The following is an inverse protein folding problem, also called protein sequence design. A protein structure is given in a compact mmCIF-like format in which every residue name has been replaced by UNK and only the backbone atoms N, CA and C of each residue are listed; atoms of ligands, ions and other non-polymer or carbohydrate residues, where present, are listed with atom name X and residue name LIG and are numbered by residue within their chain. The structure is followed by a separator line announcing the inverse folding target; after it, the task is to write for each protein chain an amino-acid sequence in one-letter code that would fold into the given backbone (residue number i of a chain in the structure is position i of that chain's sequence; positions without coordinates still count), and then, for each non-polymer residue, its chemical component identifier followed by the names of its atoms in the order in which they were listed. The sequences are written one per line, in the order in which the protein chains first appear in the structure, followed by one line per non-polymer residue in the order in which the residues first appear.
data_IF_854686201927
#
_entry.id   IF_854686201927
#
_cell.length_a   1.000
_cell.length_b   1.000
_cell.length_c   1.000
_cell.angle_alpha   90.00
_cell.angle_beta   90.00
_cell.angle_gamma   90.00
#
_symmetry.space_group_name_H-M   'P 1'
#
loop_
_entity.id
_entity.type
_entity.pdbx_description
1 polymer ?
#
# COMPACT_ATOMS: atom_id res chain seq x y z
N UNK A 1 -15.83 2.84 -1.80
CA UNK A 1 -15.97 3.70 -1.07
C UNK A 1 -14.56 3.89 0.23
N UNK A 2 -13.94 4.64 0.16
CA UNK A 2 -13.00 4.86 1.28
C UNK A 2 -13.47 5.46 2.53
N UNK A 3 -14.25 4.40 3.81
CA UNK A 3 -14.64 4.95 4.40
C UNK A 3 -13.72 6.19 5.58
N UNK A 4 -13.94 7.40 5.72
CA UNK A 4 -13.24 8.43 6.17
C UNK A 4 -12.58 7.86 7.86
N UNK A 5 -11.51 7.28 7.92
CA UNK A 5 -11.09 7.04 9.64
C UNK A 5 -11.66 8.41 9.86
N UNK A 6 -12.25 8.16 10.93
CA UNK A 6 -12.82 9.98 11.97
C UNK A 6 -11.77 10.29 12.70
N UNK A 7 -11.38 11.12 12.76
CA UNK A 7 -9.60 11.33 13.87
C UNK A 7 -10.71 10.91 15.05
N UNK A 8 -9.27 10.48 15.60
CA UNK A 8 -9.32 10.02 17.23
C UNK A 8 -10.35 10.25 18.14
N UNK A 9 -9.79 11.91 17.90
CA UNK A 9 -10.55 13.32 18.88
C UNK A 9 -12.17 12.89 18.75
N UNK A 10 -12.75 12.60 17.44
CA UNK A 10 -14.77 12.38 17.00
C UNK A 10 -14.62 11.10 17.63
N UNK A 11 -13.94 9.69 17.47
CA UNK A 11 -14.47 8.71 18.04
C UNK A 11 -13.99 8.35 19.37
N UNK A 12 -12.93 8.80 20.36
CA UNK A 12 -13.16 9.34 21.72
C UNK A 12 -14.27 10.02 22.30
N UNK A 13 -14.34 10.89 21.38
CA UNK A 13 -15.80 12.00 22.48
C UNK A 13 -17.21 11.10 22.33
N UNK A 14 -17.26 10.39 21.05
CA UNK A 14 -18.37 9.74 20.80
C UNK A 14 -18.36 8.63 21.88
N UNK A 15 -17.75 7.87 21.91
CA UNK A 15 -17.18 6.77 23.27
C UNK A 15 -17.43 7.44 24.47
N UNK A 16 -16.69 8.31 24.93
CA UNK A 16 -16.86 9.20 26.45
C UNK A 16 -18.59 9.55 26.60
N UNK A 17 -18.97 10.15 25.47
CA UNK A 17 -20.24 10.73 25.88
C UNK A 17 -21.15 9.15 25.95
N UNK A 18 -21.41 8.25 25.61
CA UNK A 18 -21.65 7.23 25.58
C UNK A 18 -21.77 6.48 27.00
N UNK A 19 -20.04 6.49 27.22
CA UNK A 19 -20.17 5.75 28.11
C UNK A 19 -20.69 6.76 29.61
N UNK A 20 -20.08 8.05 29.33
CA UNK A 20 -20.69 9.30 30.62
C UNK A 20 -22.17 8.52 30.56
N UNK A 21 -23.07 8.41 29.44
CA UNK A 21 -24.42 8.99 30.14
C UNK A 21 -24.96 7.53 30.84
N UNK A 22 -24.51 6.67 30.39
CA UNK A 22 -24.32 4.91 31.24
C UNK A 22 -24.02 5.14 32.76
N UNK A 23 -22.65 5.97 32.71
CA UNK A 23 -22.44 5.96 34.02
C UNK A 23 -23.12 6.76 34.92
N UNK A 24 -23.77 7.97 34.22
CA UNK A 24 -24.63 9.06 35.39
C UNK A 24 -26.09 8.23 35.90
N UNK A 25 -26.39 7.69 34.58
CA UNK A 25 -27.87 7.06 35.17
C UNK A 25 -27.63 6.06 36.05
N UNK A 26 -26.32 4.94 36.08
CA UNK A 26 -26.11 4.39 37.45
C UNK A 26 -26.19 4.69 38.25
N UNK A 27 -25.05 5.67 38.85
CA UNK A 27 -24.85 6.83 39.87
C UNK A 27 -26.33 7.37 40.12
N UNK A 28 -27.17 7.90 39.59
CA UNK A 28 -28.28 8.78 39.76
C UNK A 28 -29.49 7.23 40.28
N UNK A 29 -29.43 6.09 39.70
CA UNK A 29 -30.55 4.91 40.08
C UNK A 29 -30.16 4.55 41.91
N UNK A 30 -28.31 4.07 41.65
CA UNK A 30 -27.89 4.23 43.11
C UNK A 30 -28.10 5.04 44.11
N UNK A 31 -27.99 6.27 43.78
CA UNK A 31 -28.40 7.48 44.96
C UNK A 31 -29.87 7.68 45.19
N UNK A 32 -30.99 6.81 44.22
CA UNK A 32 -32.29 6.94 44.29
C UNK A 32 -32.88 5.99 45.33
N UNK A 33 -31.82 4.63 44.95
CA UNK A 33 -32.06 3.91 45.97
C UNK A 33 -31.99 3.49 47.35
N UNK A 34 -30.93 4.24 47.44
CA UNK A 34 -29.79 3.87 48.61
C UNK A 34 -30.32 5.23 49.59
N UNK A 35 -30.26 6.57 48.76
CA UNK A 35 -30.24 7.63 49.83
C UNK A 35 -31.65 8.87 49.43
N UNK A 36 -32.74 7.96 48.89
CA UNK A 36 -33.94 8.77 48.26
C UNK A 36 -33.71 9.80 48.14
N UNK A 37 -32.45 10.67 47.65
CA UNK A 37 -32.12 11.99 47.25
C UNK A 37 -32.37 13.15 48.55
N UNK A 38 -31.69 12.12 49.61
CA UNK A 38 -31.72 12.95 51.08
C UNK A 38 -30.72 14.26 50.95
N UNK A 39 -29.74 14.14 50.33
CA UNK A 39 -28.91 15.15 50.09
C UNK A 39 -28.73 15.97 48.92
N UNK A 40 -29.64 17.30 49.49
CA UNK A 40 -29.54 18.35 47.66
C UNK A 40 -28.34 18.23 46.97
N UNK A 41 -27.46 18.44 47.91
CA UNK A 41 -26.07 18.31 47.21
C UNK A 41 -25.63 17.39 45.60
N UNK A 42 -26.29 16.34 46.25
CA UNK A 42 -25.48 15.08 45.17
C UNK A 42 -27.01 15.33 43.72
N UNK A 43 -27.86 15.83 44.27
CA UNK A 43 -29.25 15.80 43.20
C UNK A 43 -28.76 16.35 42.39
N UNK A 44 -28.20 17.96 43.37
CA UNK A 44 -27.83 19.05 41.77
C UNK A 44 -26.62 18.61 40.93
N UNK A 45 -25.64 18.13 41.82
CA UNK A 45 -24.57 17.49 40.61
C UNK A 45 -24.51 16.60 39.90
N UNK A 46 -25.68 15.36 39.85
CA UNK A 46 -25.92 14.45 38.89
C UNK A 46 -26.91 15.17 38.22
N UNK A 47 -27.35 15.89 38.48
CA UNK A 47 -28.43 16.65 36.99
C UNK A 47 -28.43 17.30 36.08
N UNK A 48 -26.60 18.07 37.09
CA UNK A 48 -25.75 19.40 36.08
C UNK A 48 -25.16 18.33 35.54
N UNK A 49 -24.85 17.43 35.87
CA UNK A 49 -24.25 16.34 34.65
C UNK A 49 -24.81 15.57 33.42
N UNK A 50 -25.78 15.07 34.01
CA UNK A 50 -26.52 14.65 33.09
C UNK A 50 -27.10 15.74 32.03
N UNK A 51 -27.43 16.83 32.55
CA UNK A 51 -27.55 18.21 31.57
C UNK A 51 -26.50 18.65 30.58
N UNK A 52 -25.26 18.47 30.67
CA UNK A 52 -23.68 18.97 30.27
C UNK A 52 -23.69 17.43 29.46
N UNK A 53 -23.54 16.28 29.44
CA UNK A 53 -23.60 15.10 28.96
C UNK A 53 -24.76 14.96 27.99
N UNK A 54 -25.70 15.62 27.98
CA UNK A 54 -27.13 15.41 26.93
C UNK A 54 -27.12 16.71 25.98
N UNK A 55 -26.53 18.12 26.70
CA UNK A 55 -26.49 19.10 25.88
C UNK A 55 -25.38 18.55 24.98
N UNK A 56 -23.96 18.33 25.23
CA UNK A 56 -23.04 17.65 25.17
C UNK A 56 -23.41 16.67 23.46
N UNK A 57 -24.13 15.95 24.10
CA UNK A 57 -24.36 14.91 23.20
C UNK A 57 -25.19 15.77 21.71
N UNK A 58 -25.87 16.30 22.07
CA UNK A 58 -26.86 16.98 20.97
C UNK A 58 -26.06 18.00 20.20
N UNK A 59 -24.94 18.84 20.66
CA UNK A 59 -24.09 19.58 20.02
C UNK A 59 -22.99 18.97 19.08
N UNK A 60 -22.67 17.80 19.81
CA UNK A 60 -22.23 16.57 18.74
C UNK A 60 -22.83 15.79 17.92
N UNK A 61 -23.99 15.74 17.69
CA UNK A 61 -24.13 15.37 16.92
C UNK A 61 -24.82 16.51 15.63
N UNK A 62 -25.23 17.21 15.62
CA UNK A 62 -24.83 18.74 14.69
C UNK A 62 -23.70 19.34 14.72
N UNK A 63 -22.74 18.50 14.84
CA UNK A 63 -21.17 19.01 13.73
C UNK A 63 -20.30 20.06 14.84
N UNK A 64 -20.53 20.41 16.24
CA UNK A 64 -20.37 21.34 16.88
C UNK A 64 -19.02 20.54 18.18
N UNK A 65 -18.16 20.04 17.23
CA UNK A 65 -17.56 19.31 18.23
C UNK A 65 -16.79 19.87 19.23
N UNK A 66 -15.76 21.22 19.05
CA UNK A 66 -15.35 22.10 20.21
C UNK A 66 -16.37 22.50 21.19
N UNK A 67 -16.89 23.25 20.54
CA UNK A 67 -18.33 23.49 21.34
C UNK A 67 -19.11 21.93 22.21
N UNK A 68 -18.88 21.14 22.24
CA UNK A 68 -19.25 20.16 22.64
C UNK A 68 -18.60 19.57 23.88
N UNK A 69 -17.76 19.15 23.47
CA UNK A 69 -16.15 19.23 24.88
C UNK A 69 -16.27 20.32 25.61
N UNK A 70 -16.03 21.65 25.50
CA UNK A 70 -15.73 22.70 25.94
C UNK A 70 -16.96 23.29 26.98
N UNK A 71 -18.12 22.68 26.37
CA UNK A 71 -19.83 22.70 27.44
C UNK A 71 -20.00 21.65 28.30
N UNK A 72 -19.41 20.37 28.17
CA UNK A 72 -19.32 19.14 29.05
C UNK A 72 -18.33 19.80 29.89
N UNK A 73 -17.06 19.85 29.82
CA UNK A 73 -16.03 20.11 30.57
C UNK A 73 -16.00 21.13 31.26
N UNK A 74 -16.54 22.31 31.09
CA UNK A 74 -16.74 23.39 31.66
C UNK A 74 -18.19 23.30 32.84
N UNK A 75 -18.95 22.92 32.57
CA UNK A 75 -20.28 22.41 33.47
C UNK A 75 -19.70 21.14 34.45
N UNK A 76 -19.19 20.37 33.76
CA UNK A 76 -18.85 19.39 34.91
C UNK A 76 -17.43 19.87 35.45
N UNK A 77 -16.62 20.56 35.37
CA UNK A 77 -15.29 20.91 36.22
C UNK A 77 -15.99 22.01 36.92
N UNK A 78 -16.91 23.36 36.87
CA UNK A 78 -17.80 24.12 37.36
C UNK A 78 -18.17 23.52 38.96
N UNK A 79 -18.78 22.12 38.52
CA UNK A 79 -20.09 21.30 39.50
C UNK A 79 -18.75 20.80 40.31
N UNK A 80 -17.77 20.02 39.67
CA UNK A 80 -16.88 19.65 40.54
C UNK A 80 -15.98 20.64 41.41
N UNK A 81 -15.48 22.06 41.08
CA UNK A 81 -15.22 22.77 41.76
C UNK A 81 -16.29 23.14 43.20
N UNK A 82 -17.22 23.28 42.80
CA UNK A 82 -18.18 23.74 43.64
C UNK A 82 -18.62 22.49 44.30
N UNK A 83 -18.61 21.48 44.03
CA UNK A 83 -18.97 20.19 45.32
C UNK A 83 -17.57 19.61 45.80
N UNK A 84 -16.13 20.05 45.70
CA UNK A 84 -15.32 20.45 46.48
C UNK A 84 -14.98 21.11 47.94
N UNK A 85 -15.81 22.06 47.51
CA UNK A 85 -15.64 23.52 48.57
C UNK A 85 -17.19 23.58 49.54
N UNK A 86 -18.01 23.19 48.72
CA UNK A 86 -19.23 23.11 49.80
C UNK A 86 -19.34 21.71 51.07
N UNK A 87 -18.58 20.59 50.24
CA UNK A 87 -19.06 19.26 50.67
C UNK A 87 -18.09 19.30 52.32
N UNK A 88 -18.57 18.73 53.49
CA UNK A 88 -18.01 18.91 54.84
C UNK A 88 -16.90 18.06 54.72
N UNK A 89 -16.06 16.98 53.45
CA UNK A 89 -15.19 16.79 53.57
C UNK A 89 -14.02 16.75 52.35
N UNK A 90 -13.38 16.33 52.44
CA UNK A 90 -12.59 16.53 51.66
C UNK A 90 -12.53 15.51 50.57
N UNK A 91 -13.58 16.20 49.17
CA UNK A 91 -13.84 15.04 48.17
C UNK A 91 -12.54 14.46 47.07
N UNK A 92 -12.68 13.16 47.55
CA UNK A 92 -11.70 12.66 46.75
C UNK A 92 -12.10 12.15 45.97
N UNK A 93 -13.65 11.91 45.25
CA UNK A 93 -14.66 11.66 44.15
C UNK A 93 -14.38 13.12 43.02
N UNK A 94 -14.67 13.95 43.85
CA UNK A 94 -14.71 15.18 43.20
C UNK A 94 -13.42 15.81 42.24
N UNK A 95 -12.16 15.21 42.83
CA UNK A 95 -10.77 15.37 42.48
C UNK A 95 -10.53 14.32 41.80
N UNK A 96 -11.07 13.00 41.76
CA UNK A 96 -11.02 12.14 40.11
C UNK A 96 -11.62 12.01 39.58
N UNK A 97 -13.02 13.01 39.23
CA UNK A 97 -13.51 13.56 38.37
C UNK A 97 -12.52 14.80 37.23
N UNK A 98 -12.31 15.46 38.31
CA UNK A 98 -11.53 16.88 37.58
C UNK A 98 -10.06 16.31 36.79
N UNK A 99 -9.55 15.08 37.57
CA UNK A 99 -8.76 14.56 36.85
C UNK A 99 -8.58 13.82 35.16
N UNK A 100 -10.19 13.17 35.89
CA UNK A 100 -10.70 12.75 34.55
C UNK A 100 -10.92 13.67 33.44
N UNK A 101 -11.54 14.69 33.64
CA UNK A 101 -11.72 15.72 32.45
C UNK A 101 -10.82 16.50 32.13
N UNK A 102 -9.62 16.74 33.12
CA UNK A 102 -8.30 16.78 32.49
C UNK A 102 -7.51 16.07 31.61
N UNK A 103 -7.50 14.80 31.96
CA UNK A 103 -7.21 13.68 30.88
C UNK A 103 -7.88 14.11 29.38
N UNK A 104 -9.25 14.31 29.41
CA UNK A 104 -10.24 14.30 28.33
C UNK A 104 -9.61 15.73 27.74
N UNK A 105 -9.01 17.13 28.04
CA UNK A 105 -8.73 18.11 27.52
C UNK A 105 -7.41 17.79 26.80
N UNK A 106 -6.21 16.90 27.60
CA UNK A 106 -4.94 16.33 26.80
C UNK A 106 -5.37 15.25 25.44
N UNK A 107 -6.69 14.68 25.77
CA UNK A 107 -6.62 13.87 24.30
C UNK A 107 -7.36 14.13 22.95
N UNK A 108 -8.57 14.99 23.42
CA UNK A 108 -9.67 16.18 22.84
C UNK A 108 -9.20 17.24 22.12
N UNK A 109 -8.60 17.97 22.74
CA UNK A 109 -8.14 19.46 22.44
C UNK A 109 -7.07 19.25 21.80
N UNK A 110 -6.65 20.40 21.06
CA UNK A 110 -5.03 20.93 20.22
C UNK A 110 -4.66 21.84 20.72
N UNK A 111 -3.72 22.52 20.40
CA UNK A 111 -2.96 23.73 20.33
C UNK A 111 -3.02 24.47 22.01
N UNK A 112 -3.70 25.54 21.72
CA UNK A 112 -3.62 27.07 22.83
C UNK A 112 -4.72 26.33 23.69
N UNK A 113 -6.01 26.10 23.23
CA UNK A 113 -6.90 25.82 23.81
C UNK A 113 -7.06 25.13 25.07
N UNK A 114 -6.04 23.38 24.50
CA UNK A 114 -6.23 22.21 25.26
C UNK A 114 -5.06 23.14 27.01
N UNK A 115 -4.04 23.90 26.28
CA UNK A 115 -2.80 24.57 27.32
C UNK A 115 -3.60 25.78 28.37
N UNK A 116 -5.01 26.31 27.48
CA UNK A 116 -5.94 27.35 28.60
C UNK A 116 -6.39 26.52 29.55
N UNK A 117 -7.22 25.15 29.05
CA UNK A 117 -7.89 24.64 29.56
C UNK A 117 -7.27 24.07 30.67
N UNK A 118 -6.14 23.10 30.84
CA UNK A 118 -4.85 22.80 31.75
C UNK A 118 -4.67 23.92 32.60
N UNK A 119 -4.72 24.92 32.35
CA UNK A 119 -4.03 26.05 33.40
C UNK A 119 -4.98 26.82 34.00
N UNK A 120 -6.16 26.51 33.54
CA UNK A 120 -7.49 26.91 34.65
C UNK A 120 -7.98 25.54 35.62
N UNK A 121 -7.88 24.34 34.99
CA UNK A 121 -7.89 23.66 36.18
C UNK A 121 -7.04 23.48 36.77
N UNK A 122 -5.88 23.57 36.54
CA UNK A 122 -4.51 23.61 37.89
C UNK A 122 -4.63 24.64 38.81
N UNK A 123 -5.14 25.78 38.21
CA UNK A 123 -5.39 27.07 39.26
C UNK A 123 -6.89 26.90 40.23
N UNK A 124 -7.79 26.15 39.13
CA UNK A 124 -8.85 25.67 40.08
C UNK A 124 -8.56 25.03 41.18
N UNK A 125 -7.80 24.25 41.10
CA UNK A 125 -7.44 23.05 41.85
C UNK A 125 -6.56 23.78 42.99
N UNK A 126 -5.69 24.49 42.99
CA UNK A 126 -4.92 26.01 43.60
C UNK A 126 -6.29 26.14 45.15
N UNK A 127 -7.12 27.02 43.85
CA UNK A 127 -7.83 27.65 44.84
C UNK A 127 -8.88 27.05 45.34
N UNK A 128 -9.34 25.45 45.07
CA UNK A 128 -9.73 25.28 46.08
C UNK A 128 -9.18 24.18 47.37
N UNK A 129 -7.89 23.99 46.93
CA UNK A 129 -6.88 23.51 48.06
C UNK A 129 -6.41 24.92 49.08
N UNK A 130 -6.23 25.79 48.77
CA UNK A 130 -6.28 27.24 49.08
C UNK A 130 -7.21 27.36 50.16
N UNK A 131 -8.78 27.08 49.54
CA UNK A 131 -9.91 27.34 50.56
C UNK A 131 -10.09 26.75 51.71
N UNK A 132 -9.50 25.27 51.54
CA UNK A 132 -10.09 24.43 52.06
C UNK A 132 -8.98 24.15 53.11
N UNK A 133 -7.57 24.68 52.84
CA UNK A 133 -6.64 24.81 53.75
C UNK A 133 -6.95 26.16 55.07
N UNK A 134 -7.35 27.20 54.65
CA UNK A 134 -8.17 28.22 55.31
C UNK A 134 -9.09 27.98 56.20
N UNK A 135 -9.83 26.78 56.09
CA UNK A 135 -11.12 26.37 56.66
C UNK A 135 -10.95 25.28 57.00
N UNK A 136 -10.02 24.28 57.47
CA UNK A 136 -9.75 23.12 57.97
C UNK A 136 -10.74 22.08 58.75
N UNK A 137 -11.27 22.84 59.78
CA UNK A 137 -12.66 22.36 60.58
C UNK A 137 -13.47 21.82 60.08
N UNK A 138 -14.06 22.88 58.79
CA UNK A 138 -14.90 22.58 58.13
C UNK A 138 -15.35 21.37 57.45
N UNK A 139 -13.52 20.82 56.77
CA UNK A 139 -13.52 19.61 56.40
C UNK A 139 -12.92 18.34 56.80
N UNK A 140 -13.64 18.49 58.35
CA UNK A 140 -13.33 17.66 58.97
C UNK A 140 -11.43 17.10 59.54
N UNK A 141 -10.90 18.34 59.55
CA UNK A 141 -9.60 18.53 59.89
C UNK A 141 -9.03 19.17 60.79
N UNK A 142 -8.18 18.44 61.18
CA UNK A 142 -7.69 18.85 62.96
C UNK A 142 -6.74 20.48 62.30
N UNK A 143 -6.26 20.52 61.47
CA UNK A 143 -5.31 21.39 61.06
C UNK A 143 -5.03 21.20 59.26
N UNK A 144 -4.42 22.23 58.58
CA UNK A 144 -4.22 22.32 57.27
C UNK A 144 -3.34 22.09 57.05
N UNK A 145 -2.29 20.89 57.30
CA UNK A 145 -1.24 20.14 56.63
C UNK A 145 -1.37 19.37 56.06
N UNK A 146 -3.13 18.39 56.54
CA UNK A 146 -3.38 17.08 55.67
C UNK A 146 -3.88 17.70 54.38
N UNK A 147 -4.63 19.18 54.44
CA UNK A 147 -5.05 19.50 53.22
C UNK A 147 -3.91 20.36 52.26
N UNK A 148 -3.11 20.65 53.04
CA UNK A 148 -1.87 21.25 51.82
C UNK A 148 -0.87 19.48 50.65
N UNK A 149 -0.75 18.42 52.10
CA UNK A 149 -0.14 17.85 51.64
C UNK A 149 -0.86 16.76 50.25
N UNK A 150 -2.43 16.78 50.99
CA UNK A 150 -3.63 16.11 49.87
C UNK A 150 -3.14 17.52 48.19
N UNK A 151 -3.65 18.46 48.55
CA UNK A 151 -3.20 19.44 47.53
C UNK A 151 -2.40 19.21 46.86
N UNK A 152 -0.73 19.26 47.12
CA UNK A 152 0.18 18.86 46.43
C UNK A 152 -0.09 17.61 45.75
N UNK A 153 -0.27 16.30 46.57
CA UNK A 153 -0.04 15.39 45.87
C UNK A 153 -1.42 15.45 44.72
N UNK A 154 -2.58 16.18 44.55
CA UNK A 154 -3.50 16.14 43.61
C UNK A 154 -3.10 17.00 42.47
N UNK A 155 -2.27 17.68 42.56
CA UNK A 155 -1.74 18.67 41.44
C UNK A 155 -0.49 18.08 40.69
N UNK A 156 0.03 17.52 41.33
CA UNK A 156 1.55 16.51 41.11
C UNK A 156 0.76 15.45 40.16
N UNK A 157 0.07 14.96 40.43
CA UNK A 157 -0.86 13.75 39.84
C UNK A 157 -1.30 14.34 38.71
N UNK A 158 -2.23 15.57 38.61
CA UNK A 158 -2.63 15.96 37.72
C UNK A 158 -1.99 16.45 36.45
N UNK A 159 -0.58 16.84 36.87
CA UNK A 159 0.29 17.42 35.83
C UNK A 159 0.93 15.78 35.50
N UNK A 160 0.94 15.29 35.93
CA UNK A 160 1.80 13.75 35.35
C UNK A 160 0.79 13.33 34.28
N UNK A 161 0.03 12.95 34.92
CA UNK A 161 -1.72 12.84 33.36
C UNK A 161 -1.71 13.38 32.64
N UNK A 162 -1.75 14.38 33.09
CA UNK A 162 -1.98 15.90 31.74
C UNK A 162 -0.97 15.62 31.00
N UNK A 163 0.71 15.62 31.46
CA UNK A 163 1.80 15.36 30.31
C UNK A 163 1.47 13.95 29.77
N UNK A 164 1.74 13.16 30.62
CA UNK A 164 1.93 11.44 29.94
C UNK A 164 0.57 11.12 28.75
N UNK A 165 -1.03 12.11 28.89
CA UNK A 165 -1.77 11.89 28.36
C UNK A 165 -1.11 12.81 26.79
N UNK A 166 -0.38 13.98 26.85
CA UNK A 166 -0.23 14.95 25.95
C UNK A 166 0.82 13.94 25.15
N UNK A 167 1.52 13.65 25.84
CA UNK A 167 2.69 12.94 25.13
C UNK A 167 2.35 11.71 23.92
N UNK A 168 1.88 10.81 25.01
CA UNK A 168 0.80 9.79 24.24
C UNK A 168 -0.14 10.03 23.15
N UNK A 169 -0.60 10.96 23.10
CA UNK A 169 -1.35 11.47 21.92
C UNK A 169 -1.09 12.00 21.34
N UNK A 170 0.44 12.86 20.95
CA UNK A 170 1.37 13.33 20.18
C UNK A 170 2.46 12.38 19.35
N UNK A 171 2.38 11.04 20.05
CA UNK A 171 2.81 9.92 19.45
C UNK A 171 2.28 9.65 18.66
N UNK A 172 1.37 9.12 19.16
CA UNK A 172 -0.38 9.00 18.12
C UNK A 172 -0.07 9.19 16.95
N UNK A 173 -0.57 10.38 17.06
CA UNK A 173 -0.71 11.74 15.60
C UNK A 173 0.38 11.11 14.82
N UNK A 174 1.45 11.43 15.23
CA UNK A 174 2.92 11.13 14.17
C UNK A 174 2.62 9.75 13.70
N UNK A 175 2.68 9.06 14.51
CA UNK A 175 2.39 7.46 14.21
C UNK A 175 1.63 7.10 12.94
N UNK A 176 0.51 7.82 13.14
CA UNK A 176 -0.78 8.14 12.52
C UNK A 176 0.06 8.74 10.98
N UNK A 177 0.09 9.59 11.15
CA UNK A 177 0.54 10.65 9.55
C UNK A 177 1.92 9.65 9.05
N UNK A 178 2.96 9.13 9.75
CA UNK A 178 3.67 8.20 9.21
C UNK A 178 2.81 7.00 8.95
N UNK A 179 1.90 6.60 9.12
CA UNK A 179 1.49 5.05 8.44
C UNK A 179 0.77 5.64 6.99
N UNK A 180 -0.01 6.89 7.34
CA UNK A 180 -0.74 7.37 6.11
C UNK A 180 0.08 7.91 5.29
N UNK A 181 1.15 8.04 5.46
CA UNK A 181 2.56 8.45 4.09
C UNK A 181 3.00 7.25 3.46
N UNK A 182 3.02 5.94 4.67
CA UNK A 182 3.68 4.53 4.10
C UNK A 182 2.65 4.09 3.26
N UNK A 183 1.06 3.99 3.22
CA UNK A 183 0.13 3.57 2.44
C UNK A 183 0.13 4.54 1.12
N UNK A 184 0.47 5.77 1.16
CA UNK A 184 0.29 6.41 -0.16
C UNK A 184 1.61 5.85 -0.48
N UNK A 185 2.19 5.99 -0.25
CA UNK A 185 4.11 5.11 -0.89
C UNK A 185 3.60 3.41 -1.20
N UNK A 186 2.99 2.70 -0.67
CA UNK A 186 3.04 1.64 -1.08
C UNK A 186 1.92 1.70 -2.49
N UNK A 187 0.92 2.52 -2.09
CA UNK A 187 0.03 2.53 -3.58
C UNK A 187 0.60 2.62 -4.65
N UNK A 188 1.87 3.79 -4.62
CA UNK A 188 2.01 4.10 -5.79
C UNK A 188 3.26 3.38 -6.13
N UNK A 189 4.21 2.72 -5.54
CA UNK A 189 4.85 1.17 -5.70
C UNK A 189 3.93 0.49 -6.63
N UNK A 190 2.74 0.19 -5.69
CA UNK A 190 1.85 -1.01 -6.78
C UNK A 190 1.39 -0.54 -7.92
N UNK A 191 1.25 0.60 -8.17
CA UNK A 191 1.02 0.88 -9.48
C UNK A 191 2.13 1.40 -10.56
N UNK A 192 3.35 1.11 -9.87
CA UNK A 192 4.32 1.11 -11.25
C UNK A 192 5.04 -0.53 -10.90
N UNK A 193 4.64 -1.46 -10.08
CA UNK A 193 4.52 -2.42 -10.79
C UNK A 193 3.56 -2.76 -11.42
N UNK A 194 2.37 -2.06 -11.42
CA UNK A 194 1.39 -2.67 -12.76
C UNK A 194 1.91 -2.53 -13.52
N UNK A 195 1.91 -1.23 -13.79
CA UNK A 195 3.32 -1.23 -15.37
C UNK A 195 3.82 -1.66 -15.93
N UNK A 196 4.73 -1.63 -14.77
CA UNK A 196 6.20 -2.45 -15.28
C UNK A 196 5.85 -3.86 -15.93
N UNK A 197 4.65 -5.00 -14.93
CA UNK A 197 3.87 -5.95 -15.55
C UNK A 197 3.47 -6.04 -17.02
N UNK A 198 2.62 -5.06 -17.09
CA UNK A 198 1.89 -4.95 -18.54
C UNK A 198 3.26 -5.06 -19.18
N UNK A 199 4.21 -3.76 -19.04
CA UNK A 199 5.38 -3.69 -20.15
C UNK A 199 5.95 -4.87 -20.74
N UNK A 200 6.24 -6.25 -19.40
CA UNK A 200 6.85 -7.23 -19.25
C UNK A 200 6.02 -7.63 -20.50
N UNK A 201 4.35 -8.31 -20.02
CA UNK A 201 3.46 -8.92 -20.72
C UNK A 201 3.96 -8.70 -22.26
N UNK A 202 3.85 -7.09 -22.69
CA UNK A 202 3.75 -6.49 -23.75
C UNK A 202 5.40 -7.22 -24.84
N UNK A 203 6.17 -7.01 -23.96
CA UNK A 203 7.34 -7.75 -24.32
C UNK A 203 7.53 -8.85 -25.00
N UNK A 204 6.88 -9.95 -23.98
CA UNK A 204 7.09 -11.38 -23.58
C UNK A 204 6.36 -11.84 -25.04
N UNK A 205 4.87 -10.82 -25.52
CA UNK A 205 3.93 -11.22 -26.68
C UNK A 205 5.18 -11.00 -27.75
N UNK A 206 5.46 -9.76 -28.24
CA UNK A 206 6.33 -9.22 -29.00
C UNK A 206 7.58 -10.24 -29.48
N UNK A 207 8.31 -10.23 -28.50
CA UNK A 207 9.37 -12.01 -28.54
C UNK A 207 9.05 -13.03 -29.23
N UNK A 208 7.25 -13.33 -28.46
CA UNK A 208 6.89 -14.55 -29.05
C UNK A 208 6.32 -14.17 -30.53
N UNK A 209 5.84 -13.18 -31.26
CA UNK A 209 5.59 -13.19 -32.18
C UNK A 209 6.65 -12.80 -33.16
N UNK A 210 8.13 -12.37 -32.87
CA UNK A 210 9.01 -12.20 -33.74
C UNK A 210 9.98 -13.57 -34.03
N UNK A 211 9.63 -14.24 -32.65
CA UNK A 211 10.18 -15.70 -32.40
C UNK A 211 9.53 -16.56 -33.64
N UNK A 212 8.15 -16.81 -33.73
CA UNK A 212 7.77 -17.40 -34.39
C UNK A 212 7.56 -16.67 -36.17
N UNK A 213 7.89 -15.85 -36.32
CA UNK A 213 7.84 -15.12 -37.39
C UNK A 213 9.13 -15.16 -37.96
N UNK A 214 10.49 -15.46 -37.29
CA UNK A 214 11.75 -16.10 -37.22
C UNK A 214 11.90 -17.39 -37.86
N UNK A 215 11.25 -18.34 -36.88
CA UNK A 215 11.36 -19.54 -37.44
C UNK A 215 10.40 -20.10 -38.50
N UNK A 216 9.22 -18.84 -38.75
CA UNK A 216 8.89 -19.22 -40.07
C UNK A 216 9.58 -18.93 -41.20
N UNK A 217 10.09 -17.66 -41.45
CA UNK A 217 11.04 -17.69 -42.27
C UNK A 217 12.20 -18.57 -42.54
N UNK A 218 13.02 -19.43 -41.29
CA UNK A 218 14.12 -20.11 -41.23
C UNK A 218 13.27 -21.59 -42.28
N UNK A 219 12.13 -21.55 -42.00
CA UNK A 219 11.46 -22.95 -42.86
C UNK A 219 11.45 -22.73 -44.02
N UNK A 220 10.59 -21.56 -44.40
CA UNK A 220 10.84 -21.08 -46.05
C UNK A 220 12.02 -21.42 -46.14
N UNK A 221 12.86 -20.40 -46.15
CA UNK A 221 14.41 -20.50 -46.10
C UNK A 221 15.15 -21.90 -46.96
N UNK A 222 14.94 -22.68 -45.83
CA UNK A 222 15.61 -23.81 -45.53
C UNK A 222 14.96 -24.96 -46.58
N UNK A 223 13.57 -24.75 -46.43
CA UNK A 223 12.73 -25.37 -47.87
C UNK A 223 13.33 -25.09 -49.45
N UNK A 224 13.23 -23.63 -49.39
CA UNK A 224 14.20 -23.18 -50.65
C UNK A 224 15.24 -23.57 -51.14
N UNK A 225 16.18 -23.98 -50.21
CA UNK A 225 17.39 -24.57 -50.25
C UNK A 225 16.95 -25.78 -50.57
N UNK A 226 16.79 -26.75 -50.07
CA UNK A 226 16.38 -27.70 -50.26
C UNK A 226 15.90 -27.96 -51.32
N UNK A 227 14.67 -27.35 -52.11
CA UNK A 227 14.46 -27.45 -53.79
C UNK A 227 15.90 -26.92 -54.70
N UNK A 228 16.51 -26.00 -54.09
CA UNK A 228 17.10 -26.02 -55.24
C UNK A 228 18.85 -26.69 -55.16
N UNK A 229 19.13 -27.35 -54.34
CA UNK A 229 19.83 -28.35 -54.23
C UNK A 229 19.48 -29.55 -54.47
N UNK A 230 18.08 -30.03 -54.11
CA UNK A 230 17.73 -30.96 -55.27
C UNK A 230 17.74 -30.81 -56.92
N UNK A 231 17.39 -29.97 -57.35
CA UNK A 231 17.45 -29.10 -58.71
C UNK A 231 18.91 -29.20 -59.12
N UNK A 232 20.32 -28.94 -58.18
CA UNK A 232 21.32 -28.91 -58.58
C UNK A 232 21.81 -30.26 -58.76
N UNK A 233 20.99 -31.21 -57.88
CA UNK A 233 21.38 -32.66 -57.71
C UNK A 233 21.27 -33.38 -59.32
N UNK A 234 19.51 -32.66 -59.87
CA UNK A 234 19.07 -33.18 -60.70
C UNK A 234 19.98 -33.09 -62.54
N UNK A 235 20.38 -31.88 -62.39
CA UNK A 235 21.06 -30.72 -63.84
C UNK A 235 22.58 -31.82 -62.97
N UNK A 236 23.69 -32.15 -62.40
CA UNK A 236 24.70 -33.02 -62.35
C UNK A 236 24.44 -34.07 -63.04
N UNK A 237 23.31 -34.88 -62.78
CA UNK A 237 23.17 -36.46 -62.68
C UNK A 237 23.14 -35.99 -64.03
N UNK A 238 21.72 -35.20 -64.73
CA UNK A 238 21.80 -35.29 -66.17
C UNK A 238 23.08 -35.06 -67.17
N UNK A 239 23.36 -33.86 -66.58
CA UNK A 239 25.04 -33.32 -67.38
C UNK A 239 25.78 -34.16 -67.31
N UNK A 240 26.48 -35.12 -66.43
CA UNK A 240 27.13 -36.62 -66.35
C UNK A 240 26.48 -37.28 -67.27
N UNK A 241 25.58 -37.50 -67.12
CA UNK A 241 24.77 -38.70 -68.43
C UNK A 241 25.11 -37.73 -69.89
N UNK A 242 24.49 -37.04 -69.85
CA UNK A 242 24.75 -36.13 -71.40
C UNK A 242 26.62 -36.12 -71.77
N UNK A 243 26.96 -36.14 -71.08
CA UNK A 243 29.08 -36.17 -71.46
C UNK A 243 29.15 -37.81 -71.53
N UNK A 244 28.09 -38.59 -70.63
CA UNK A 244 29.09 -40.07 -70.48
C UNK A 244 29.16 -40.87 -71.80
N UNK A 245 28.03 -40.69 -72.65
CA UNK A 245 27.57 -41.39 -73.90
C UNK A 245 28.68 -40.99 -74.86
N UNK A 246 29.02 -39.76 -75.27
CA UNK A 246 30.05 -39.61 -76.49
C UNK A 246 31.36 -40.12 -75.85
N UNK A 247 31.61 -39.49 -74.49
CA UNK A 247 33.06 -40.19 -74.32
C UNK A 247 32.92 -41.37 -73.75
N UNK A 248 32.50 -42.04 -73.34
CA UNK A 248 31.92 -43.60 -74.02
C UNK A 248 32.37 -44.32 -75.47
N UNK A 249 31.91 -43.52 -76.30
CA UNK A 249 31.93 -43.97 -77.48
C UNK A 249 33.76 -43.69 -77.67
N UNK A 250 34.08 -42.20 -77.32
CA UNK A 250 35.21 -41.77 -77.67
C UNK A 250 36.45 -43.21 -77.00
N UNK A 251 36.10 -43.47 -75.99
CA UNK A 251 36.68 -44.94 -75.02
C UNK A 251 37.32 -45.92 -76.01
N UNK A 252 35.63 -46.29 -76.60
CA UNK A 252 35.50 -47.44 -77.27
C UNK A 252 36.24 -47.57 -78.64
N UNK A 253 36.38 -46.20 -79.16
CA UNK A 253 36.80 -46.23 -80.24
C UNK A 253 38.60 -46.05 -79.95
N UNK A 254 39.07 -45.50 -78.87
CA UNK A 254 40.66 -45.55 -78.86
C UNK A 254 40.44 -47.15 -78.75
N UNK A 255 40.06 -47.70 -77.35
CA UNK A 255 40.48 -49.56 -77.65
C UNK A 255 40.34 -50.37 -78.40
N UNK A 256 39.44 -49.92 -79.57
CA UNK A 256 39.25 -50.75 -81.08
C UNK A 256 40.50 -50.01 -81.77
N UNK A 257 40.98 -48.99 -82.05
CA UNK A 257 42.47 -48.78 -82.40
C UNK A 257 44.00 -48.65 -82.02
N UNK A 258 43.55 -49.77 -80.46
CA UNK A 258 44.75 -50.68 -80.06
C UNK A 258 44.62 -51.89 -80.08
N UNK A 259 43.69 -53.08 -80.51
CA UNK A 259 43.26 -54.16 -81.18
C UNK A 259 44.00 -54.26 -82.49
N UNK A 260 44.85 -55.29 -82.64
CA UNK A 260 45.09 -55.76 -83.76
C UNK A 260 44.36 -56.53 -84.97
N UNK A 261 44.36 -55.25 -85.71
CA UNK A 261 43.27 -55.18 -86.50
C UNK A 261 43.38 -54.47 -88.07
N UNK A 262 42.76 -54.46 -88.93
CA UNK A 262 43.04 -53.74 -90.36
C UNK A 262 42.04 -52.71 -90.09
N UNK A 263 42.47 -51.78 -89.10
CA UNK A 263 41.66 -50.86 -89.14
C UNK A 263 41.61 -49.83 -89.72
N UNK A 264 40.75 -49.04 -90.86
CA UNK A 264 40.83 -47.50 -91.15
C UNK A 264 40.87 -46.40 -90.73
N UNK A 265 42.40 -46.25 -89.86
CA UNK A 265 42.88 -44.85 -89.14
C UNK A 265 42.28 -43.77 -89.84
N UNK A 266 42.45 -43.01 -90.90
CA UNK A 266 41.44 -42.34 -91.27
C UNK A 266 39.59 -41.84 -91.36
N UNK A 267 39.14 -43.35 -91.18
CA UNK A 267 37.87 -43.48 -90.72
C UNK A 267 37.65 -43.41 -89.47
N UNK A 268 38.77 -43.81 -87.95
CA UNK A 268 38.63 -43.87 -87.04
C UNK A 268 38.55 -42.70 -86.20
N UNK A 269 39.89 -41.72 -87.02
CA UNK A 269 39.88 -40.60 -86.32
C UNK A 269 38.77 -39.35 -86.82
N UNK A 270 37.96 -39.41 -87.92
CA UNK A 270 36.79 -39.18 -88.25
C UNK A 270 35.86 -39.22 -87.50
N UNK A 271 35.77 -40.56 -86.82
CA UNK A 271 34.56 -41.08 -85.98
C UNK A 271 34.57 -40.36 -84.44
N UNK A 272 36.21 -40.41 -83.79
CA UNK A 272 36.79 -40.06 -83.12
C UNK A 272 36.49 -38.08 -82.86
N UNK A 273 36.82 -37.66 -84.04
CA UNK A 273 36.44 -35.98 -84.31
C UNK A 273 34.84 -35.84 -83.92
N UNK A 274 34.26 -36.31 -84.87
CA UNK A 274 33.18 -36.47 -84.77
C UNK A 274 32.36 -36.81 -83.17
N UNK A 275 32.41 -37.40 -82.75
CA UNK A 275 32.25 -37.75 -81.01
C UNK A 275 32.58 -36.48 -80.36
N UNK A 276 34.07 -35.88 -80.41
CA UNK A 276 34.30 -34.93 -79.82
C UNK A 276 34.08 -33.81 -80.06
N UNK A 277 33.48 -33.53 -81.25
CA UNK A 277 32.73 -32.37 -81.35
C UNK A 277 31.09 -32.13 -80.76
N UNK A 278 30.71 -33.49 -80.38
CA UNK A 278 29.43 -33.71 -79.68
C UNK A 278 29.71 -33.09 -78.57
N UNK A 279 30.83 -33.91 -77.81
CA UNK A 279 30.78 -33.16 -76.34
C UNK A 279 31.27 -32.30 -76.11
N UNK A 280 31.83 -31.27 -77.19
CA UNK A 280 32.06 -30.15 -76.86
C UNK A 280 31.10 -29.01 -77.19
N UNK A 281 29.60 -29.89 -78.24
CA UNK A 281 28.22 -29.25 -77.91
C UNK A 281 27.52 -29.55 -76.66
N UNK A 282 27.65 -30.44 -76.42
CA UNK A 282 26.76 -30.80 -75.40
C UNK A 282 27.62 -29.90 -74.02
N UNK A 283 28.69 -29.40 -73.74
CA UNK A 283 29.53 -28.45 -73.18
C UNK A 283 28.86 -27.07 -73.26
N UNK A 284 29.21 -26.64 -74.51
CA UNK A 284 28.60 -25.62 -74.82
C UNK A 284 26.87 -25.67 -74.09
N UNK A 285 25.71 -26.24 -74.39
CA UNK A 285 24.80 -26.34 -73.81
C UNK A 285 24.45 -26.11 -72.64
N UNK A 286 25.35 -26.81 -71.97
CA UNK A 286 25.48 -26.86 -70.02
C UNK A 286 26.02 -25.27 -69.84
N UNK A 287 26.94 -25.06 -70.32
CA UNK A 287 26.98 -23.51 -69.90
C UNK A 287 26.02 -22.72 -70.38
N UNK A 288 25.54 -22.69 -71.43
CA UNK A 288 24.64 -22.06 -71.78
C UNK A 288 23.14 -21.76 -70.73
N UNK A 289 23.11 -23.30 -70.21
CA UNK A 289 21.63 -23.33 -69.29
C UNK A 289 22.06 -22.65 -68.07
N UNK A 290 23.29 -22.85 -67.57
CA UNK A 290 23.67 -22.22 -66.12
C UNK A 290 23.81 -20.71 -66.38
N UNK A 291 24.30 -20.53 -67.49
CA UNK A 291 24.42 -18.69 -67.95
C UNK A 291 22.78 -17.79 -67.55
N UNK A 292 21.96 -18.75 -67.93
CA UNK A 292 20.20 -18.45 -68.19
C UNK A 292 19.24 -18.86 -67.22
N UNK A 293 20.09 -19.81 -66.02
CA UNK A 293 19.68 -20.00 -64.92
C UNK A 293 19.73 -19.23 -63.92
N UNK A 294 20.39 -18.33 -63.47
CA UNK A 294 20.96 -17.15 -62.44
C UNK A 294 19.61 -15.98 -62.99
#
# INVERSE_FOLDING_TARGET
MIERVKPIEEFFLESLLKLCLISILVIMTVDFYFTRFALNLSMIVDTSILFAITSASLLYKRGFFKLAVLLLASIVMAVMFYQAIEADTITTSSMAVIMVVGFGFSVLLKGRLSMIMHLITVTGMILIFTWQSLHPLRYSKPNANDIVVAGVTYVALYIVIAYSATLLKKRYDEAFENLASKNLELIEKSNEIETQNEELVQSQENLHNLNTHLESLVDERTREVHRQNEQLIRYAYSNAHHVRGPVARVLGLIQLSKMETDLNYPYLFQKIEEQTKEIDEVVKGINKELENGK
#
